data_IF_815097045901
#
_entry.id   IF_815097045901
#
_cell.length_a   1.000
_cell.length_b   1.000
_cell.length_c   1.000
_cell.angle_alpha   90.00
_cell.angle_beta   90.00
_cell.angle_gamma   90.00
#
_symmetry.space_group_name_H-M   'P 1'
#
loop_
_entity.id
_entity.type
_entity.pdbx_description
1 polymer ?
#
# COMPACT_ATOMS: atom_id res chain seq x y z
N UNK A 1 -6.67 15.02 28.84
CA UNK A 1 -7.28 14.10 27.77
C UNK A 1 -6.49 14.72 26.19
N UNK A 2 -5.61 14.51 25.29
CA UNK A 2 -5.56 15.14 24.41
C UNK A 2 -6.15 14.74 23.29
N UNK A 3 -6.07 16.19 22.20
CA UNK A 3 -6.87 15.52 21.16
C UNK A 3 -6.89 14.29 20.46
N UNK A 4 -8.20 13.85 19.82
CA UNK A 4 -8.72 12.40 19.22
C UNK A 4 -7.56 11.95 17.92
N UNK A 5 -7.04 11.13 17.82
CA UNK A 5 -6.25 11.00 16.56
C UNK A 5 -7.16 9.87 15.60
N UNK A 6 -7.31 10.92 14.62
CA UNK A 6 -8.12 9.83 13.67
C UNK A 6 -7.62 8.99 13.00
N UNK A 7 -7.95 7.79 13.09
CA UNK A 7 -7.03 6.30 12.35
C UNK A 7 -7.77 6.15 11.09
N UNK A 8 -7.02 5.52 10.43
CA UNK A 8 -7.11 5.10 9.37
C UNK A 8 -7.32 3.16 9.09
N UNK A 9 -8.48 2.65 9.25
CA UNK A 9 -8.31 1.12 9.13
C UNK A 9 -8.91 0.66 7.91
N UNK A 10 -8.44 -0.57 7.18
CA UNK A 10 -9.19 -1.25 6.55
C UNK A 10 -11.02 -1.76 6.73
N UNK A 11 -11.64 -1.16 5.80
CA UNK A 11 -13.05 -1.44 6.21
C UNK A 11 -13.61 -3.00 6.93
N UNK A 12 -13.03 -3.98 6.33
CA UNK A 12 -13.82 -4.69 7.07
C UNK A 12 -12.39 -5.45 8.50
N UNK A 13 -10.89 -5.39 8.73
CA UNK A 13 -10.84 -5.45 10.21
C UNK A 13 -11.24 -3.97 11.08
N UNK A 14 -11.61 -3.24 10.36
CA UNK A 14 -12.68 -2.13 11.13
C UNK A 14 -13.72 -2.86 12.05
N UNK A 15 -14.19 -3.17 10.77
CA UNK A 15 -15.72 -4.50 11.45
C UNK A 15 -15.58 -4.90 12.18
N UNK A 16 -14.43 -6.25 12.01
CA UNK A 16 -14.03 -7.33 13.41
C UNK A 16 -13.64 -6.48 14.39
N UNK A 17 -12.64 -5.47 14.64
CA UNK A 17 -12.78 -4.81 15.87
C UNK A 17 -14.03 -4.18 16.75
N UNK A 18 -14.56 -3.69 15.94
CA UNK A 18 -16.47 -2.81 16.34
C UNK A 18 -17.07 -4.30 16.49
N UNK A 19 -17.08 -5.50 16.10
CA UNK A 19 -17.75 -6.34 16.41
C UNK A 19 -17.17 -7.08 18.14
N UNK A 20 -15.51 -7.58 18.14
CA UNK A 20 -15.07 -7.89 19.07
C UNK A 20 -14.84 -7.13 20.22
N UNK A 21 -15.49 -5.29 20.04
CA UNK A 21 -14.81 -4.86 20.96
C UNK A 21 -16.76 -4.40 21.76
N UNK A 22 -17.73 -4.23 21.14
CA UNK A 22 -19.32 -5.05 21.18
C UNK A 22 -19.82 -6.31 22.28
N UNK A 23 -18.61 -7.23 21.46
CA UNK A 23 -18.58 -8.38 22.88
C UNK A 23 -17.81 -8.36 23.90
N UNK A 24 -17.15 -7.30 24.02
CA UNK A 24 -16.68 -7.35 25.18
C UNK A 24 -17.64 -6.33 26.34
N UNK A 25 -18.18 -5.39 25.71
CA UNK A 25 -19.20 -4.16 25.94
C UNK A 25 -19.24 -3.14 25.54
N UNK A 26 -20.34 -2.67 25.81
CA UNK A 26 -20.55 -1.15 25.24
C UNK A 26 -19.78 -0.11 25.15
N UNK A 27 -19.25 0.58 24.41
CA UNK A 27 -18.42 1.70 23.76
C UNK A 27 -16.65 1.25 24.25
N UNK A 28 -16.51 -0.08 23.42
CA UNK A 28 -15.36 -0.42 24.23
C UNK A 28 -13.84 -0.13 23.13
N UNK A 29 -14.52 0.04 21.73
CA UNK A 29 -13.40 0.27 20.68
C UNK A 29 -12.26 0.71 20.62
N UNK A 30 -12.68 1.97 21.60
CA UNK A 30 -11.51 2.71 21.90
C UNK A 30 -10.31 2.38 23.02
N UNK A 31 -10.69 1.84 23.60
CA UNK A 31 -10.20 1.09 25.08
C UNK A 31 -9.45 -0.60 24.63
N UNK A 32 -10.14 -1.08 23.08
CA UNK A 32 -10.00 -2.07 22.51
C UNK A 32 -8.28 -1.64 21.54
N UNK A 33 -8.37 -0.16 20.92
CA UNK A 33 -7.19 -0.25 20.17
C UNK A 33 -6.02 0.51 21.15
N UNK A 34 -6.25 1.54 22.44
CA UNK A 34 -5.07 1.14 23.56
C UNK A 34 -4.28 0.09 23.79
N UNK A 35 -5.24 -0.96 24.31
CA UNK A 35 -4.65 -1.69 24.54
C UNK A 35 -3.79 -2.62 23.21
N UNK A 36 -4.41 -2.49 22.21
CA UNK A 36 -3.40 -3.13 20.99
C UNK A 36 -2.30 -2.69 20.70
N UNK A 37 -2.25 -1.07 20.82
CA UNK A 37 -0.86 -0.10 21.36
C UNK A 37 -0.08 -0.51 22.10
N UNK A 38 -0.83 -0.49 23.12
CA UNK A 38 0.05 -1.10 24.36
C UNK A 38 0.97 -1.93 24.18
N UNK A 39 0.37 -3.29 23.46
CA UNK A 39 1.03 -4.60 23.05
C UNK A 39 2.10 -4.35 22.30
N UNK A 40 2.06 -3.59 21.03
CA UNK A 40 2.79 -3.29 19.63
C UNK A 40 3.50 -2.47 21.26
N UNK A 41 3.95 -1.55 21.39
CA UNK A 41 4.94 -0.96 21.93
C UNK A 41 5.63 -1.96 23.15
N UNK A 42 4.97 -2.57 23.62
CA UNK A 42 5.83 -3.81 24.65
C UNK A 42 6.57 -5.20 23.81
N UNK A 43 6.30 -5.09 22.39
CA UNK A 43 7.36 -6.15 21.83
C UNK A 43 7.97 -5.13 20.18
N UNK A 44 8.68 -4.35 20.53
CA UNK A 44 8.83 -3.64 19.46
C UNK A 44 9.96 -3.91 17.94
N UNK A 45 10.68 -5.00 18.53
CA UNK A 45 11.68 -5.97 17.73
C UNK A 45 10.85 -6.60 16.31
N UNK A 46 9.68 -6.61 16.46
CA UNK A 46 8.60 -7.78 15.74
C UNK A 46 8.37 -6.39 15.07
N UNK A 47 7.91 -5.10 15.17
CA UNK A 47 7.42 -4.48 14.59
C UNK A 47 7.72 -4.33 13.60
N UNK A 48 9.08 -3.81 12.62
CA UNK A 48 9.52 -3.94 11.78
C UNK A 48 8.75 -4.34 10.28
N UNK A 49 9.15 -5.44 11.10
CA UNK A 49 9.49 -7.06 10.07
C UNK A 49 7.53 -7.15 9.72
N UNK A 50 6.69 -6.67 11.16
CA UNK A 50 5.51 -6.91 10.86
C UNK A 50 4.41 -6.06 9.53
N UNK A 51 5.56 -5.03 9.79
CA UNK A 51 4.99 -3.92 8.74
C UNK A 51 5.43 -4.10 7.61
N UNK A 52 6.51 -4.33 7.16
CA UNK A 52 6.84 -4.87 6.02
C UNK A 52 6.11 -6.09 5.36
N UNK A 53 5.89 -6.86 5.83
CA UNK A 53 5.14 -7.91 5.32
C UNK A 53 3.67 -7.14 5.22
N UNK A 54 2.92 -6.45 6.24
CA UNK A 54 1.74 -5.79 5.53
C UNK A 54 1.68 -4.63 4.77
N UNK A 55 2.86 -4.14 4.50
CA UNK A 55 2.74 -3.32 2.74
C UNK A 55 2.75 -4.35 1.86
N UNK A 56 3.59 -5.47 2.27
CA UNK A 56 3.80 -6.23 0.93
C UNK A 56 2.56 -7.50 0.45
N UNK A 57 1.87 -7.37 1.45
CA UNK A 57 0.41 -8.08 1.97
C UNK A 57 -0.24 -6.77 0.76
N UNK A 58 -0.57 -5.98 1.55
CA UNK A 58 -1.29 -4.79 0.66
C UNK A 58 -0.97 -4.61 -0.50
N UNK A 59 0.31 -4.77 -1.13
CA UNK A 59 0.81 -4.08 -2.38
C UNK A 59 0.05 -5.45 -3.44
N UNK A 60 0.20 -6.67 -2.97
CA UNK A 60 -0.19 -7.68 -3.52
C UNK A 60 -2.31 -7.84 -3.91
N UNK A 61 -2.49 -7.40 -2.78
CA UNK A 61 -4.53 -7.16 -3.10
C UNK A 61 -4.59 -6.13 -4.02
N UNK A 62 -3.59 -4.86 -3.76
CA UNK A 62 -3.65 -4.47 -4.37
C UNK A 62 -3.57 -3.89 -5.86
N UNK A 63 -2.37 -4.82 -6.40
CA UNK A 63 -1.81 -4.58 -7.83
C UNK A 63 -3.39 -5.37 -8.84
N UNK A 64 -3.32 -4.08 -10.09
CA UNK A 64 -3.81 -4.11 -11.06
C UNK A 64 -3.04 -5.21 -11.63
N UNK A 65 -3.48 -5.94 -12.45
CA UNK A 65 -3.10 -6.87 -13.69
C UNK A 65 -2.68 -6.05 -14.83
N UNK A 66 -1.11 -6.69 -15.33
CA UNK A 66 -0.60 -5.98 -16.68
C UNK A 66 -1.83 -6.18 -17.56
N UNK A 67 -1.66 -5.33 -18.67
CA UNK A 67 -2.30 -5.01 -19.34
C UNK A 67 -1.01 -5.77 -20.90
N UNK A 68 -1.99 -6.84 -22.06
CA UNK A 68 -0.93 -7.08 -22.76
C UNK A 68 -1.26 -6.01 -24.27
N UNK A 69 0.27 -5.85 -24.89
CA UNK A 69 -0.02 -5.21 -25.59
C UNK A 69 0.94 -5.65 -26.59
N UNK A 70 0.48 -5.62 -28.38
CA UNK A 70 1.27 -6.05 -29.70
C UNK A 70 1.82 -5.11 -29.99
N UNK A 71 3.40 -5.31 -30.08
CA UNK A 71 4.15 -4.39 -30.77
C UNK A 71 4.67 -5.42 -31.96
N UNK A 72 4.70 -4.33 -33.57
CA UNK A 72 5.27 -5.48 -34.54
C UNK A 72 6.87 -4.17 -34.51
N UNK A 73 7.84 -5.62 -34.64
CA UNK A 73 9.22 -4.83 -35.27
C UNK A 73 9.97 -5.68 -35.96
N UNK A 74 11.09 -5.18 -36.59
CA UNK A 74 11.74 -6.31 -36.92
C UNK A 74 12.54 -7.30 -36.97
N UNK A 75 12.29 -8.20 -37.67
CA UNK A 75 13.21 -9.76 -37.09
C UNK A 75 14.52 -9.63 -36.08
N UNK A 76 15.19 -8.26 -36.59
CA UNK A 76 16.54 -7.96 -36.01
C UNK A 76 16.53 -7.49 -34.75
N UNK A 77 15.52 -6.66 -34.66
CA UNK A 77 15.19 -5.87 -33.37
C UNK A 77 14.62 -6.98 -32.29
N UNK A 78 13.61 -7.86 -32.93
CA UNK A 78 13.10 -8.73 -31.93
C UNK A 78 13.51 -9.74 -31.45
N UNK A 79 14.83 -10.20 -32.19
CA UNK A 79 15.72 -10.49 -31.98
C UNK A 79 17.33 -10.43 -30.88
N UNK A 80 17.26 -9.31 -31.11
CA UNK A 80 18.15 -8.24 -30.10
C UNK A 80 17.53 -8.39 -28.97
N UNK A 81 15.86 -8.22 -28.94
CA UNK A 81 15.60 -7.73 -27.42
C UNK A 81 15.66 -9.26 -27.02
N UNK A 82 14.71 -9.91 -27.57
CA UNK A 82 14.90 -11.39 -26.98
C UNK A 82 16.51 -11.89 -26.53
N UNK A 83 17.44 -11.51 -27.36
CA UNK A 83 18.88 -11.85 -26.74
C UNK A 83 19.16 -11.22 -25.39
N UNK A 84 18.27 -9.97 -25.09
CA UNK A 84 18.99 -9.23 -24.00
C UNK A 84 18.05 -9.86 -22.93
N UNK A 85 17.12 -10.24 -22.96
CA UNK A 85 15.96 -10.84 -22.27
C UNK A 85 16.72 -12.15 -21.34
N UNK A 86 16.79 -12.87 -22.67
CA UNK A 86 17.85 -13.69 -22.38
C UNK A 86 19.55 -13.82 -21.81
N UNK A 87 20.27 -12.68 -21.39
CA UNK A 87 21.36 -12.42 -21.25
C UNK A 87 21.40 -12.47 -19.75
N UNK A 88 19.61 -11.43 -19.62
CA UNK A 88 19.93 -11.08 -17.67
C UNK A 88 18.87 -11.74 -17.13
N UNK A 89 18.78 -12.98 -17.91
CA UNK A 89 17.49 -13.84 -17.30
C UNK A 89 16.06 -13.54 -16.69
N UNK A 90 16.08 -12.78 -17.93
CA UNK A 90 14.82 -12.02 -17.75
C UNK A 90 13.27 -12.46 -19.34
N UNK A 91 12.53 -11.39 -18.80
CA UNK A 91 11.51 -11.58 -19.97
C UNK A 91 11.18 -10.39 -20.92
N UNK A 92 11.45 -10.28 -21.83
CA UNK A 92 10.86 -8.80 -23.08
C UNK A 92 9.59 -8.18 -22.20
N UNK A 93 8.85 -8.73 -21.27
CA UNK A 93 7.73 -8.10 -20.75
C UNK A 93 8.43 -6.99 -19.66
N UNK A 94 9.48 -7.82 -18.81
CA UNK A 94 10.19 -7.06 -17.62
C UNK A 94 11.19 -5.64 -18.38
N UNK A 95 11.75 -6.04 -19.34
CA UNK A 95 12.33 -5.41 -20.38
C UNK A 95 11.69 -3.55 -20.78
N UNK A 96 10.75 -4.51 -21.55
CA UNK A 96 9.65 -3.46 -21.78
C UNK A 96 9.17 -2.06 -20.97
N UNK A 97 8.77 -3.04 -19.74
CA UNK A 97 8.16 -2.16 -18.09
C UNK A 97 9.47 -1.66 -17.87
N UNK A 98 10.56 -1.94 -17.81
CA UNK A 98 11.75 -0.80 -17.93
C UNK A 98 12.23 0.36 -18.75
N UNK A 99 12.05 -0.11 -20.02
CA UNK A 99 11.80 0.68 -20.86
C UNK A 99 11.38 2.12 -20.86
N UNK A 100 9.74 1.71 -20.64
CA UNK A 100 8.85 2.57 -20.79
C UNK A 100 8.64 3.12 -19.17
N UNK A 101 9.03 2.65 -17.94
CA UNK A 101 9.57 3.57 -16.83
C UNK A 101 10.58 4.45 -17.48
N UNK A 102 11.30 4.65 -17.66
CA UNK A 102 12.35 5.23 -18.06
C UNK A 102 12.41 6.15 -19.04
N UNK A 103 11.47 5.94 -20.19
CA UNK A 103 11.23 7.08 -21.35
C UNK A 103 10.17 8.12 -20.54
N UNK A 104 9.15 7.49 -19.85
CA UNK A 104 8.12 8.14 -18.85
C UNK A 104 8.75 9.29 -18.33
N UNK A 105 9.81 8.63 -17.51
CA UNK A 105 10.10 9.51 -16.25
C UNK A 105 11.58 10.68 -17.36
N UNK A 106 12.02 10.31 -18.28
CA UNK A 106 12.61 11.06 -18.85
C UNK A 106 12.22 11.12 -20.50
N UNK A 107 11.01 11.67 -21.00
CA UNK A 107 10.77 11.50 -22.49
C UNK A 107 11.35 12.57 -23.45
N UNK A 108 12.56 13.36 -22.91
CA UNK A 108 13.23 14.45 -24.07
C UNK A 108 12.25 14.54 -25.25
N UNK A 109 13.09 14.61 -26.12
CA UNK A 109 12.79 14.99 -27.88
C UNK A 109 12.33 13.79 -28.40
N UNK A 110 11.22 13.47 -28.63
CA UNK A 110 10.77 12.08 -28.68
C UNK A 110 9.69 12.39 -30.30
N UNK A 111 9.52 13.84 -30.74
CA UNK A 111 8.02 13.47 -31.36
C UNK A 111 8.95 13.03 -32.64
N UNK A 112 10.31 13.62 -33.09
CA UNK A 112 10.75 13.18 -34.65
C UNK A 112 10.84 11.68 -34.42
N UNK A 113 11.55 11.18 -33.31
CA UNK A 113 12.06 9.98 -33.32
C UNK A 113 10.97 8.99 -33.65
N UNK A 114 9.51 9.42 -32.94
CA UNK A 114 8.17 8.86 -33.11
C UNK A 114 7.86 8.44 -34.43
N UNK A 115 7.56 10.06 -34.67
CA UNK A 115 7.04 9.92 -36.36
C UNK A 115 8.32 9.12 -37.48
N UNK A 116 9.63 9.64 -37.30
CA UNK A 116 9.94 7.97 -37.81
C UNK A 116 10.04 6.71 -37.82
N UNK A 117 9.77 6.08 -36.87
CA UNK A 117 8.95 5.02 -36.31
C UNK A 117 7.75 4.51 -36.84
N UNK A 118 6.90 6.01 -37.44
CA UNK A 118 5.59 5.53 -37.75
C UNK A 118 5.61 4.95 -39.44
N UNK A 119 6.57 6.13 -39.69
CA UNK A 119 7.12 5.32 -41.43
C UNK A 119 7.92 4.69 -41.66
N UNK A 120 8.35 3.69 -40.86
CA UNK A 120 9.10 2.80 -40.40
C UNK A 120 8.56 1.55 -41.38
N UNK A 121 9.40 0.73 -42.49
CA UNK A 121 9.14 -0.70 -42.70
C UNK A 121 9.91 -1.84 -42.52
N UNK A 122 9.17 -2.87 -43.36
CA UNK A 122 9.93 -3.91 -42.83
C UNK A 122 9.43 -4.61 -41.15
N UNK A 123 8.50 -4.09 -40.63
CA UNK A 123 7.97 -4.50 -39.59
C UNK A 123 7.31 -5.95 -39.75
N UNK A 124 7.32 -6.99 -39.36
CA UNK A 124 7.16 -8.27 -39.64
C UNK A 124 6.20 -9.33 -38.16
N UNK A 125 7.47 -9.27 -37.39
CA UNK A 125 7.18 -9.89 -36.73
C UNK A 125 6.70 -9.44 -34.92
N UNK A 126 5.57 -10.03 -34.31
CA UNK A 126 4.94 -9.56 -33.44
C UNK A 126 5.56 -10.00 -32.12
N UNK A 127 5.98 -8.90 -30.90
CA UNK A 127 6.08 -9.50 -29.85
C UNK A 127 4.84 -9.18 -28.59
N UNK A 128 4.61 -9.55 -28.21
CA UNK A 128 3.86 -9.61 -27.10
C UNK A 128 4.22 -9.24 -25.98
N UNK A 129 3.92 -7.94 -24.89
CA UNK A 129 4.27 -7.68 -23.84
C UNK A 129 3.60 -7.14 -22.95
N UNK A 130 3.79 -7.74 -21.91
CA UNK A 130 2.78 -7.14 -20.74
C UNK A 130 3.28 -5.78 -20.10
N UNK A 131 2.44 -4.76 -20.14
CA UNK A 131 2.66 -3.58 -18.92
C UNK A 131 1.64 -2.95 -18.11
N UNK A 132 2.33 -2.37 -17.04
CA UNK A 132 1.49 -1.58 -16.05
C UNK A 132 0.32 -0.52 -16.84
N UNK A 133 -1.00 -0.90 -16.67
CA UNK A 133 -1.99 0.05 -17.56
C UNK A 133 -1.71 1.41 -17.46
N UNK A 134 -1.08 2.10 -16.47
CA UNK A 134 -0.73 3.97 -16.35
C UNK A 134 0.47 3.61 -17.41
N UNK A 135 1.55 3.49 -17.30
CA UNK A 135 2.31 3.19 -18.33
C UNK A 135 1.81 3.41 -19.74
N UNK A 136 0.49 2.03 -20.12
CA UNK A 136 -0.07 2.29 -21.80
C UNK A 136 -0.95 3.81 -21.89
N UNK A 137 -1.68 3.87 -20.83
CA UNK A 137 -2.32 5.35 -20.61
C UNK A 137 -1.31 6.47 -20.87
N UNK A 138 -0.26 6.41 -20.53
CA UNK A 138 0.41 7.95 -20.85
C UNK A 138 1.62 7.91 -21.86
N UNK A 139 1.52 6.80 -22.33
CA UNK A 139 2.29 6.88 -23.74
C UNK A 139 1.38 7.15 -24.74
N UNK A 140 -0.25 6.76 -24.63
CA UNK A 140 -0.73 6.81 -26.09
C UNK A 140 -1.62 8.52 -25.55
N UNK A 141 -1.44 9.01 -24.23
CA UNK A 141 -2.08 9.90 -24.08
C UNK A 141 -0.48 11.41 -24.92
N UNK A 142 0.50 10.74 -24.55
CA UNK A 142 1.70 11.31 -25.59
C UNK A 142 1.78 12.00 -26.39
N UNK A 143 1.36 10.12 -27.36
CA UNK A 143 1.33 9.99 -28.87
C UNK A 143 0.26 10.87 -29.20
N UNK A 144 -0.89 10.64 -28.93
CA UNK A 144 -2.36 11.29 -28.95
C UNK A 144 -2.16 12.75 -29.03
N UNK A 145 -1.43 13.54 -28.67
CA UNK A 145 -1.09 14.79 -29.21
C UNK A 145 -0.65 15.41 -30.14
N UNK A 146 -0.06 13.90 -30.92
CA UNK A 146 0.78 14.65 -32.34
C UNK A 146 -0.36 13.49 -33.48
N UNK A 147 -1.45 13.19 -33.07
CA UNK A 147 -2.27 12.19 -34.42
C UNK A 147 -2.58 11.15 -33.85
N UNK A 148 -3.59 10.39 -34.45
CA UNK A 148 -3.94 8.91 -33.95
C UNK A 148 -3.07 8.00 -34.49
N UNK A 149 -3.05 6.84 -33.86
CA UNK A 149 -2.05 5.75 -34.10
C UNK A 149 -0.65 5.51 -34.22
N UNK A 150 -0.57 6.93 -33.33
CA UNK A 150 1.21 6.70 -33.08
C UNK A 150 1.98 6.09 -32.10
N UNK A 151 0.94 5.49 -31.56
CA UNK A 151 1.00 4.76 -30.08
C UNK A 151 2.40 3.78 -29.95
N UNK A 152 2.06 3.11 -31.49
CA UNK A 152 2.72 1.76 -31.60
C UNK A 152 4.35 2.04 -31.09
N UNK A 153 4.63 3.62 -32.30
CA UNK A 153 5.56 4.15 -33.03
C UNK A 153 6.03 4.59 -31.49
N UNK A 154 5.94 5.01 -30.26
CA UNK A 154 6.24 5.58 -29.74
C UNK A 154 6.57 4.36 -28.42
N UNK A 155 5.98 3.27 -28.38
CA UNK A 155 6.86 2.29 -27.52
C UNK A 155 7.72 1.89 -28.28
N UNK A 156 8.20 1.37 -29.98
CA UNK A 156 9.28 1.32 -30.43
C UNK A 156 10.23 2.03 -29.89
N UNK A 157 9.97 3.68 -30.13
CA UNK A 157 10.85 4.62 -29.19
C UNK A 157 11.62 4.19 -27.78
N UNK A 158 10.60 3.77 -27.19
CA UNK A 158 11.11 3.68 -25.91
C UNK A 158 11.74 2.34 -25.72
N UNK A 159 11.40 1.03 -26.59
CA UNK A 159 12.33 0.37 -26.98
C UNK A 159 13.49 0.55 -27.19
N UNK A 160 13.68 1.21 -28.61
CA UNK A 160 15.28 1.38 -29.71
C UNK A 160 15.96 2.16 -28.30
N UNK A 161 15.47 2.92 -27.52
CA UNK A 161 16.37 3.72 -26.51
C UNK A 161 17.09 2.98 -25.36
N UNK A 162 16.13 1.74 -25.35
CA UNK A 162 16.59 0.91 -24.37
C UNK A 162 17.79 -0.48 -24.97
N UNK A 163 17.60 -0.31 -25.83
CA UNK A 163 18.31 -1.31 -26.79
C UNK A 163 19.68 -0.66 -27.07
N UNK A 164 19.62 0.47 -27.50
CA UNK A 164 20.82 1.48 -27.87
C UNK A 164 21.49 2.07 -26.37
N UNK A 165 20.87 2.25 -25.49
CA UNK A 165 21.37 2.40 -24.11
C UNK A 165 21.00 1.61 -22.73
N UNK A 166 21.38 0.30 -22.43
CA UNK A 166 20.83 0.01 -21.70
C UNK A 166 21.19 -0.06 -20.28
N UNK A 167 22.43 0.65 -19.95
CA UNK A 167 22.49 1.41 -18.40
C UNK A 167 22.52 0.52 -18.00
N UNK A 168 22.51 0.44 -16.38
CA UNK A 168 22.09 -0.21 -15.29
C UNK A 168 21.15 -1.49 -15.53
N UNK A 169 20.78 -2.14 -15.98
CA UNK A 169 19.62 -2.92 -16.34
C UNK A 169 19.63 -4.06 -14.51
N UNK A 170 20.45 -3.96 -14.24
CA UNK A 170 20.49 -5.10 -13.42
C UNK A 170 19.74 -4.49 -12.05
N UNK A 171 20.21 -3.12 -11.92
CA UNK A 171 19.80 -2.34 -10.68
C UNK A 171 18.00 -2.02 -11.03
N UNK A 172 18.01 -1.92 -12.46
CA UNK A 172 15.87 -1.63 -13.03
C UNK A 172 15.68 -3.14 -12.82
N UNK A 173 15.98 -4.32 -12.76
CA UNK A 173 15.05 -5.36 -12.93
C UNK A 173 15.00 -5.44 -11.45
N UNK A 174 15.96 -4.87 -10.14
CA UNK A 174 15.40 -4.83 -9.35
C UNK A 174 14.50 -4.21 -8.55
N UNK A 175 14.77 -2.95 -9.26
CA UNK A 175 13.90 -1.79 -8.62
C UNK A 175 12.59 -1.14 -9.19
N UNK A 176 12.65 -1.85 -10.58
CA UNK A 176 11.46 -1.13 -11.48
C UNK A 176 10.60 -2.12 -12.26
N UNK A 177 11.36 -2.96 -12.50
CA UNK A 177 10.33 -4.51 -13.38
C UNK A 177 9.69 -5.02 -11.80
N UNK A 178 9.75 -4.99 -10.54
CA UNK A 178 8.45 -5.33 -10.24
C UNK A 178 7.63 -4.24 -9.81
N UNK A 179 7.65 -2.86 -9.88
CA UNK A 179 6.53 -2.36 -9.87
C UNK A 179 5.27 -2.38 -10.60
N UNK A 180 4.48 -2.88 -10.01
CA UNK A 180 2.75 -2.81 -10.53
C UNK A 180 1.92 -0.93 -10.36
N UNK A 181 1.28 -0.84 -11.02
CA UNK A 181 -0.19 -0.27 -10.91
C UNK A 181 -1.16 -0.68 -9.68
N UNK A 182 -1.24 -0.09 -8.65
CA UNK A 182 -2.17 -0.05 -6.87
C UNK A 182 -3.19 0.32 -6.95
N UNK A 183 -4.48 -0.06 -6.75
CA UNK A 183 -5.23 0.03 -6.43
C UNK A 183 -5.48 1.14 -5.45
N UNK A 184 -6.26 2.49 -5.50
CA UNK A 184 -5.78 3.36 -4.03
C UNK A 184 -6.62 2.85 -2.90
N UNK A 185 -5.87 3.17 -1.83
CA UNK A 185 -6.07 2.47 -0.32
C UNK A 185 -6.91 3.34 0.14
N UNK A 186 -8.40 2.19 0.38
CA UNK A 186 -9.33 3.18 1.04
C UNK A 186 -10.08 2.61 2.55
N UNK A 187 -9.64 3.74 3.05
CA UNK A 187 -9.78 3.21 4.54
C UNK A 187 -10.92 4.00 5.22
N UNK A 188 -11.66 3.16 6.48
CA UNK A 188 -12.30 4.15 7.34
C UNK A 188 -12.07 4.19 8.54
N UNK A 189 -12.55 5.51 9.14
CA UNK A 189 -11.93 6.52 9.91
C UNK A 189 -12.43 6.07 11.44
N UNK A 190 -11.80 6.17 12.57
CA UNK A 190 -12.07 6.02 13.63
C UNK A 190 -11.60 6.88 14.79
N UNK A 191 -12.16 7.65 15.79
CA UNK A 191 -11.83 8.41 16.60
C UNK A 191 -10.89 7.81 17.75
N UNK A 192 -9.72 8.12 18.26
CA UNK A 192 -9.53 7.65 19.21
C UNK A 192 -8.54 8.31 19.71
N UNK A 193 -8.49 8.14 21.48
CA UNK A 193 -8.11 9.69 22.25
C UNK A 193 -7.22 8.11 23.33
N UNK A 194 -5.92 9.03 22.97
CA UNK A 194 -4.67 8.11 24.33
C UNK A 194 -4.31 8.91 24.75
N UNK A 195 -3.12 8.35 25.90
CA UNK A 195 -2.66 9.43 27.03
C UNK A 195 -1.41 9.64 25.99
N UNK A 196 -0.85 10.69 26.83
CA UNK A 196 0.48 11.73 26.10
C UNK A 196 1.68 10.55 26.52
N UNK A 197 1.77 9.91 27.43
CA UNK A 197 3.17 8.71 27.34
C UNK A 197 2.98 7.63 26.22
N UNK A 198 1.98 6.88 25.70
CA UNK A 198 1.39 6.14 24.77
C UNK A 198 1.49 6.96 23.66
N UNK A 199 1.29 8.12 23.23
CA UNK A 199 1.64 8.77 21.65
C UNK A 199 3.07 8.90 21.89
N UNK A 200 3.80 9.26 23.36
CA UNK A 200 5.32 9.34 22.47
C UNK A 200 5.78 8.16 22.23
N UNK A 201 5.40 6.96 22.95
CA UNK A 201 6.31 6.10 22.73
C UNK A 201 5.77 5.45 21.22
N UNK A 202 4.87 5.31 20.62
CA UNK A 202 4.44 5.95 19.25
C UNK A 202 4.85 5.98 18.49
N UNK A 203 5.28 7.39 18.56
CA UNK A 203 6.03 8.52 17.79
C UNK A 203 7.72 7.80 17.70
N UNK A 204 7.76 7.58 18.78
CA UNK A 204 9.55 7.14 18.72
C UNK A 204 9.86 5.87 18.23
N UNK A 205 8.72 4.58 18.66
CA UNK A 205 8.84 3.99 17.67
C UNK A 205 7.86 3.97 16.02
N UNK A 206 7.60 4.74 15.53
CA UNK A 206 7.45 5.20 14.12
C UNK A 206 8.62 5.78 13.59
N UNK A 207 9.19 6.92 14.27
CA UNK A 207 10.42 7.14 13.56
C UNK A 207 11.52 5.64 13.78
N UNK A 208 11.65 5.48 14.62
CA UNK A 208 12.53 4.01 14.88
C UNK A 208 12.56 2.89 13.37
N UNK A 209 11.34 2.97 12.75
CA UNK A 209 11.29 1.51 11.83
C UNK A 209 10.51 2.50 10.87
N UNK A 210 10.59 4.04 10.18
CA UNK A 210 10.50 4.70 9.29
C UNK A 210 8.91 3.88 8.85
N UNK A 211 7.82 4.67 9.49
CA UNK A 211 6.38 4.12 9.75
C UNK A 211 6.03 5.85 10.41
N UNK A 212 4.50 5.43 10.42
CA UNK A 212 3.59 6.53 11.02
C UNK A 212 2.75 5.61 11.95
N UNK A 213 2.26 7.02 12.57
CA UNK A 213 0.98 6.51 14.30
C UNK A 213 0.26 5.52 13.66
N UNK A 214 -0.56 5.75 11.86
CA UNK A 214 -1.71 5.05 11.13
C UNK A 214 -1.24 3.77 11.00
N UNK A 215 -0.08 3.67 10.25
CA UNK A 215 0.19 2.62 9.87
C UNK A 215 0.90 1.39 11.54
N UNK A 216 1.00 1.91 12.56
CA UNK A 216 1.39 0.86 13.42
C UNK A 216 0.31 0.77 14.11
N UNK A 217 -0.73 1.33 14.22
CA UNK A 217 -2.15 1.55 14.47
C UNK A 217 -2.69 -0.12 13.61
N UNK A 218 -2.72 0.47 12.49
CA UNK A 218 -3.22 -0.67 11.42
C UNK A 218 -2.56 -2.54 11.84
N UNK A 219 -1.13 -2.29 12.36
CA UNK A 219 -0.50 -3.35 12.54
C UNK A 219 -0.99 -3.51 13.98
N UNK A 220 -1.34 -2.90 15.13
CA UNK A 220 -1.42 -2.71 15.85
C UNK A 220 -2.51 -3.83 15.95
N UNK A 221 -3.70 -3.26 15.48
CA UNK A 221 -5.06 -3.79 15.28
C UNK A 221 -5.18 -5.08 14.94
N UNK A 222 -4.41 -5.33 13.73
CA UNK A 222 -4.39 -6.73 12.64
C UNK A 222 -3.86 -7.42 13.90
N UNK A 223 -2.47 -7.41 14.64
CA UNK A 223 -2.22 -8.34 15.79
C UNK A 223 -3.36 -8.84 16.78
N UNK A 224 -4.23 -7.99 16.71
CA UNK A 224 -5.53 -7.95 17.97
C UNK A 224 -6.12 -8.86 17.39
N UNK A 225 -6.78 -9.03 15.72
CA UNK A 225 -7.40 -9.85 15.22
C UNK A 225 -6.74 -11.20 15.40
N UNK A 226 -5.41 -11.47 14.85
CA UNK A 226 -5.15 -12.42 14.67
C UNK A 226 -4.93 -13.09 16.18
N UNK A 227 -3.79 -12.59 16.89
CA UNK A 227 -3.76 -13.07 18.45
C UNK A 227 -4.15 -12.10 19.00
N UNK A 228 -5.94 -12.65 19.40
CA UNK A 228 -6.70 -11.79 21.00
C UNK A 228 -6.00 -12.32 22.10
N UNK A 229 -5.31 -13.35 22.06
CA UNK A 229 -5.09 -14.02 23.70
C UNK A 229 -5.79 -13.06 24.79
N UNK A 230 -5.48 -12.86 26.06
CA UNK A 230 -6.88 -12.26 27.15
C UNK A 230 -6.95 -10.81 26.72
N UNK A 231 -7.98 -10.51 25.79
CA UNK A 231 -8.02 -9.57 25.51
C UNK A 231 -9.28 -8.84 26.24
N UNK A 232 -10.13 -9.67 26.47
CA UNK A 232 -11.24 -8.84 27.41
C UNK A 232 -10.70 -8.11 28.73
N UNK A 233 -10.00 -9.07 29.28
CA UNK A 233 -9.56 -8.86 30.75
C UNK A 233 -8.37 -7.60 30.06
N UNK A 234 -7.72 -7.25 29.52
CA UNK A 234 -6.71 -5.97 29.32
C UNK A 234 -7.90 -5.00 28.58
N UNK A 235 -9.13 -4.97 27.72
CA UNK A 235 -9.62 -3.90 27.87
C UNK A 235 -10.40 -3.70 28.76
N UNK A 236 -10.82 -4.36 30.00
CA UNK A 236 -11.55 -4.15 31.17
C UNK A 236 -10.33 -3.44 32.09
N UNK A 237 -9.13 -3.94 32.15
CA UNK A 237 -8.35 -2.99 32.80
C UNK A 237 -8.00 -1.93 32.45
N UNK A 238 -7.60 -1.78 30.48
CA UNK A 238 -7.72 -0.29 30.28
C UNK A 238 -8.42 1.05 30.69
N UNK A 239 -9.85 0.40 30.99
CA UNK A 239 -11.03 1.09 30.76
C UNK A 239 -10.88 2.15 32.21
N UNK A 240 -10.43 1.02 33.65
CA UNK A 240 -10.07 1.81 34.66
C UNK A 240 -9.18 2.09 35.07
N UNK A 241 -8.15 2.31 33.82
CA UNK A 241 -6.58 2.84 33.94
C UNK A 241 -6.46 4.59 34.42
N UNK A 242 -7.43 4.73 33.70
CA UNK A 242 -7.61 6.60 33.93
C UNK A 242 -8.32 7.03 35.38
N UNK A 243 -7.45 7.06 36.10
CA UNK A 243 -8.13 7.90 37.31
C UNK A 243 -9.31 8.69 37.57
N UNK A 244 -9.54 9.59 36.77
CA UNK A 244 -10.54 10.02 36.47
C UNK A 244 -11.76 9.51 35.81
N UNK A 245 -11.99 8.86 34.81
CA UNK A 245 -12.55 7.37 34.21
C UNK A 245 -13.29 6.69 35.59
N UNK A 246 -12.05 6.18 36.56
CA UNK A 246 -12.30 5.64 37.65
C UNK A 246 -13.14 5.92 38.26
N UNK A 247 -12.99 7.15 39.03
CA UNK A 247 -13.70 7.87 39.74
C UNK A 247 -15.28 8.37 39.03
N UNK A 248 -15.33 8.75 38.30
CA UNK A 248 -16.65 8.84 37.11
C UNK A 248 -17.78 7.43 36.84
N UNK A 249 -16.61 6.61 36.69
CA UNK A 249 -17.28 5.28 36.45
C UNK A 249 -17.75 4.16 37.77
N UNK A 250 -17.22 4.67 38.82
CA UNK A 250 -17.30 4.20 40.37
C UNK A 250 -18.27 4.84 40.76
N UNK A 251 -18.60 6.11 40.46
CA UNK A 251 -19.66 6.92 41.10
C UNK A 251 -20.80 6.86 39.91
N UNK A 252 -20.92 6.17 38.34
CA UNK A 252 -21.82 6.53 37.77
C UNK A 252 -22.47 4.93 38.48
N UNK A 253 -21.45 3.84 38.89
CA UNK A 253 -21.98 2.59 39.53
C UNK A 253 -22.72 2.60 40.38
N UNK A 254 -22.60 3.32 41.93
CA UNK A 254 -22.66 3.78 42.81
C UNK A 254 -24.53 4.69 42.90
N UNK A 255 -24.36 5.60 41.67
CA UNK A 255 -26.00 6.04 41.04
C UNK A 255 -27.01 4.78 40.48
N UNK A 256 -25.96 4.24 39.95
CA UNK A 256 -27.35 2.54 39.49
C UNK A 256 -27.52 2.06 40.24
N UNK A 257 -26.78 1.50 41.53
CA UNK A 257 -27.04 0.63 42.67
C UNK A 257 -28.27 1.59 43.41
N UNK A 258 -28.01 2.69 43.97
CA UNK A 258 -28.63 3.83 44.23
C UNK A 258 -29.89 3.69 44.39
N UNK A 259 -30.23 3.76 42.98
CA UNK A 259 -31.75 3.51 41.69
C UNK A 259 -32.01 2.06 41.55
N UNK A 260 -31.49 1.25 41.90
CA UNK A 260 -31.63 -0.11 42.50
C UNK A 260 -32.34 -0.59 43.53
N UNK A 261 -31.63 0.38 44.80
CA UNK A 261 -32.20 -0.06 46.05
C UNK A 261 -33.59 1.09 46.92
N UNK A 262 -33.58 2.17 45.85
CA UNK A 262 -34.89 3.36 45.64
C UNK A 262 -35.96 2.68 44.67
N UNK A 263 -35.91 1.42 43.77
CA UNK A 263 -37.23 0.96 43.46
C UNK A 263 -37.55 -0.10 44.42
N UNK A 264 -38.75 0.13 45.28
CA UNK A 264 -39.77 -1.24 45.73
C UNK A 264 -39.87 -2.09 44.92
N UNK A 265 -40.47 -3.26 45.36
CA UNK A 265 -41.53 -3.89 44.19
C UNK A 265 -42.62 -3.32 44.00
#
# INVERSE_FOLDING_TARGET
MGDPIALRFDPEPKRKLEDMAEGIGPRRFGALIRVACRRLVTQPKAVGTGLAEQRRLSEALRAIPLVMLKIKLEPDTAQEFAALAAAYDTTVSALMRIALHRFLQAPGRYKHPMLREAERTGLSDWVDVMVNPSSKQQIWRLAGRYGDKLNTSLLRVALRRLLEEPGDLAGDLETIAPLRDLRPEIYARANVHFDEPLRDKLDGLAARVGSDRAELMRLAARRVLEEPGKIEQAVNNEVFRSEKNRKHLMARHARRQARRHTQPD
#
